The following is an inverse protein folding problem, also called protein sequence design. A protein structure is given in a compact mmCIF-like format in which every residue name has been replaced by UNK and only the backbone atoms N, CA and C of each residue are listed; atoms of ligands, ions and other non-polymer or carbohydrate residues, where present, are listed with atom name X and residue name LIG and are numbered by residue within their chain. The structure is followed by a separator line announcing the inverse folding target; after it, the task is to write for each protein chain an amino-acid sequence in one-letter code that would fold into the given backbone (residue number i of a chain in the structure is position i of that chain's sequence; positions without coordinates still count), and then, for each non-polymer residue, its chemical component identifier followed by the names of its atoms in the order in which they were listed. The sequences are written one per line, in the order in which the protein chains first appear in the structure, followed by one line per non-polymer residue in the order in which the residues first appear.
data_IF_165296907716
#
_entry.id   IF_165296907716
#
_cell.length_a   1.000
_cell.length_b   1.000
_cell.length_c   1.000
_cell.angle_alpha   90.00
_cell.angle_beta   90.00
_cell.angle_gamma   90.00
#
_symmetry.space_group_name_H-M   'P 1'
#
loop_
_entity.id
_entity.type
_entity.pdbx_description
1 polymer ?
#
# COMPACT_ATOMS: atom_id res chain seq x y z
N UNK A 1 12.80 9.72 4.09
CA UNK A 1 12.31 10.07 2.66
C UNK A 1 11.24 10.93 2.44
N UNK A 2 11.21 12.00 2.08
CA UNK A 2 9.66 12.91 1.86
C UNK A 2 9.47 12.77 0.27
N UNK A 3 8.32 12.80 0.51
CA UNK A 3 7.36 12.84 -0.93
C UNK A 3 6.71 14.22 -1.20
N UNK A 4 6.83 14.22 -2.19
CA UNK A 4 6.70 15.86 -2.78
C UNK A 4 6.11 15.74 -4.01
N UNK A 5 5.49 14.94 -4.65
CA UNK A 5 5.01 14.80 -5.89
C UNK A 5 4.19 13.64 -5.85
N UNK A 6 2.92 13.58 -6.38
CA UNK A 6 2.23 12.14 -7.09
C UNK A 6 3.35 11.23 -8.21
N UNK A 7 3.97 11.50 -8.63
CA UNK A 7 4.70 10.78 -9.69
C UNK A 7 5.63 10.14 -9.10
N UNK A 8 6.48 11.19 -7.61
CA UNK A 8 7.49 9.95 -6.93
C UNK A 8 6.20 9.01 -6.17
N UNK A 9 5.37 8.98 -5.77
CA UNK A 9 4.68 8.32 -4.92
C UNK A 9 4.14 6.65 -5.71
N UNK A 10 4.02 7.45 -7.05
CA UNK A 10 3.22 6.20 -8.04
C UNK A 10 4.83 5.78 -9.04
N UNK A 11 6.24 5.99 -8.64
CA UNK A 11 7.33 5.15 -8.84
C UNK A 11 7.37 4.75 -8.10
N UNK A 12 7.37 4.57 -6.76
CA UNK A 12 7.62 4.20 -5.18
C UNK A 12 6.52 3.07 -5.21
N UNK A 13 5.42 3.24 -5.70
CA UNK A 13 4.38 2.02 -5.59
C UNK A 13 4.39 1.10 -6.86
N UNK A 14 5.06 1.65 -8.10
CA UNK A 14 5.40 0.74 -9.11
C UNK A 14 6.55 0.26 -8.62
N UNK A 15 8.05 0.56 -7.94
CA UNK A 15 8.80 -0.26 -7.64
C UNK A 15 8.89 -1.32 -6.66
N UNK A 16 7.48 -1.54 -6.20
CA UNK A 16 6.69 -2.33 -4.99
C UNK A 16 6.48 -3.71 -6.10
N UNK A 17 6.51 -3.51 -7.50
CA UNK A 17 6.38 -4.48 -8.34
C UNK A 17 7.67 -5.78 -8.10
N UNK A 18 7.29 -7.12 -8.29
CA UNK A 18 8.14 -7.99 -7.98
C UNK A 18 8.60 -8.45 -6.49
N UNK A 19 7.95 -7.31 -5.33
CA UNK A 19 7.82 -7.81 -4.35
C UNK A 19 7.41 -8.97 -3.30
N UNK A 20 7.72 -10.22 -2.43
CA UNK A 20 6.58 -10.74 -2.57
C UNK A 20 6.40 -10.36 -1.46
N UNK A 21 5.29 -10.67 -0.88
CA UNK A 21 4.47 -10.25 0.73
C UNK A 21 4.09 -11.34 1.30
N UNK A 22 5.06 -11.72 2.31
CA UNK A 22 4.75 -13.06 2.97
C UNK A 22 3.51 -12.89 4.11
N UNK A 23 2.50 -13.38 3.63
CA UNK A 23 1.73 -13.80 4.74
C UNK A 23 1.73 -14.12 5.96
N UNK A 24 0.77 -13.65 7.23
CA UNK A 24 0.79 -14.14 8.17
C UNK A 24 0.47 -15.53 8.78
N UNK A 25 -0.59 -15.84 7.46
CA UNK A 25 -1.18 -17.52 7.62
C UNK A 25 -1.61 -18.12 6.87
N UNK A 26 0.39 -18.26 5.73
CA UNK A 26 0.26 -19.75 5.24
C UNK A 26 -0.25 -19.64 4.20
N UNK A 27 -0.85 -18.60 3.91
CA UNK A 27 -1.06 -18.26 2.25
C UNK A 27 0.05 -17.94 1.34
N UNK A 28 0.03 -18.46 -0.02
CA UNK A 28 1.72 -18.02 -1.21
C UNK A 28 1.51 -16.84 -1.13
N UNK A 29 3.16 -16.21 -1.13
CA UNK A 29 3.21 -14.59 -1.45
C UNK A 29 2.37 -14.28 -2.64
N UNK A 30 2.09 -12.89 -2.11
CA UNK A 30 1.61 -12.40 -3.54
C UNK A 30 2.42 -10.96 -3.76
N UNK A 31 2.59 -10.64 -4.89
CA UNK A 31 2.97 -9.57 -5.32
C UNK A 31 2.24 -8.04 -4.83
N UNK A 32 3.37 -7.81 -3.67
CA UNK A 32 2.71 -6.29 -3.04
C UNK A 32 2.18 -5.30 -3.73
N UNK A 33 2.60 -5.23 -5.42
CA UNK A 33 1.98 -4.25 -6.02
C UNK A 33 0.59 -4.67 -6.78
N UNK A 34 0.72 -6.20 -7.07
CA UNK A 34 -0.85 -6.84 -7.01
C UNK A 34 -1.61 -6.25 -6.41
N UNK A 35 -1.13 -6.51 -4.93
CA UNK A 35 -2.09 -6.77 -3.61
C UNK A 35 -2.82 -5.59 -3.41
N UNK A 36 -1.88 -4.25 -3.62
CA UNK A 36 -2.50 -3.18 -3.45
C UNK A 36 -3.51 -2.40 -4.88
N UNK A 37 -3.36 -3.07 -5.67
CA UNK A 37 -4.65 -2.62 -6.94
C UNK A 37 -5.51 -3.31 -6.60
N UNK A 38 -5.81 -4.93 -5.87
CA UNK A 38 -6.69 -5.31 -5.86
C UNK A 38 -7.21 -5.11 -4.30
N UNK A 39 -6.43 -4.17 -3.35
CA UNK A 39 -7.30 -3.52 -2.08
C UNK A 39 -7.71 -2.58 -2.44
N UNK A 40 -7.30 -1.34 -3.58
CA UNK A 40 -8.28 -0.48 -4.09
C UNK A 40 -8.42 -0.69 -4.89
N UNK A 41 -8.99 -1.85 -5.53
CA UNK A 41 -10.26 -2.28 -6.24
C UNK A 41 -11.08 -2.92 -5.92
N UNK A 42 -10.94 -3.42 -4.79
CA UNK A 42 -11.90 -3.74 -3.42
C UNK A 42 -12.63 -2.78 -2.93
N UNK A 43 -12.10 -1.79 -2.27
CA UNK A 43 -12.46 -0.82 -1.66
C UNK A 43 -13.25 0.33 -2.48
N UNK A 44 -13.10 0.77 -3.97
CA UNK A 44 -13.60 0.95 -4.84
C UNK A 44 -14.95 0.45 -4.98
N UNK A 45 -15.45 -0.70 -4.94
CA UNK A 45 -16.38 -1.69 -5.05
C UNK A 45 -17.55 -1.32 -4.09
N UNK A 46 -16.83 -1.66 -2.50
CA UNK A 46 -17.29 -1.65 -1.28
C UNK A 46 -17.62 -0.30 -0.66
N UNK A 47 -16.92 0.60 -1.38
CA UNK A 47 -16.64 2.47 -0.78
C UNK A 47 -16.57 3.43 -1.65
N UNK A 48 -17.14 3.21 -2.46
CA UNK A 48 -17.02 4.04 -3.79
C UNK A 48 -16.61 6.08 -3.40
N UNK A 49 -17.72 6.10 -2.70
CA UNK A 49 -17.50 7.77 -1.99
C UNK A 49 -16.31 8.02 -1.62
N UNK A 50 -15.55 6.64 -0.42
CA UNK A 50 -14.54 7.18 0.47
C UNK A 50 -13.00 6.57 -0.37
N UNK A 51 -13.08 7.92 -1.27
CA UNK A 51 -11.47 8.23 -2.08
C UNK A 51 -10.30 7.60 -1.05
N UNK A 52 -10.41 8.21 0.49
CA UNK A 52 -8.81 8.48 0.91
C UNK A 52 -9.04 6.77 1.61
N UNK A 53 -9.69 6.13 1.67
CA UNK A 53 -9.47 4.57 2.09
C UNK A 53 -9.32 3.89 0.83
N UNK A 54 -9.55 4.30 -0.77
CA UNK A 54 -9.25 3.61 -1.89
C UNK A 54 -7.73 3.76 -2.05
N UNK A 55 -7.36 5.01 -1.69
CA UNK A 55 -5.81 5.47 -2.09
C UNK A 55 -4.85 4.96 -0.94
N UNK A 56 -5.07 4.71 0.71
CA UNK A 56 -4.54 4.19 1.85
C UNK A 56 -4.24 2.98 1.15
N UNK A 57 -5.59 2.10 0.51
CA UNK A 57 -5.33 0.78 0.49
C UNK A 57 -4.12 0.85 -0.76
N UNK A 58 -4.56 1.52 -1.43
CA UNK A 58 -3.28 1.29 -2.69
C UNK A 58 -1.43 1.97 -2.51
N UNK A 59 -1.59 3.01 -1.30
CA UNK A 59 -0.70 2.95 -1.03
C UNK A 59 0.25 2.20 0.18
N UNK A 60 -0.24 1.67 0.70
CA UNK A 60 -0.04 0.84 1.85
C UNK A 60 1.43 0.24 1.64
N UNK A 61 1.48 -0.76 0.63
CA UNK A 61 3.06 -0.79 0.69
C UNK A 61 4.33 -0.38 0.16
N UNK A 62 4.20 0.87 0.01
CA UNK A 62 5.00 2.15 0.13
C UNK A 62 5.44 2.47 1.22
N UNK A 63 4.98 2.37 2.70
CA UNK A 63 5.40 2.52 3.52
C UNK A 63 6.43 1.21 4.23
N UNK A 64 5.98 0.33 3.95
CA UNK A 64 7.11 -0.67 4.06
C UNK A 64 8.43 -0.69 3.06
N UNK A 65 8.43 -0.45 1.95
CA UNK A 65 9.00 0.16 1.00
C UNK A 65 10.24 1.21 1.79
N UNK A 66 9.76 2.46 2.19
CA UNK A 66 11.01 3.50 2.75
C UNK A 66 10.97 3.04 4.34
N UNK A 67 10.29 2.62 5.10
CA UNK A 67 10.35 1.80 6.31
C UNK A 67 10.72 0.27 6.83
N UNK A 68 11.89 -0.47 5.96
CA UNK A 68 11.86 -1.47 6.52
C UNK A 68 12.05 -2.33 7.80
N UNK A 69 11.18 -3.08 8.30
CA UNK A 69 11.32 -3.16 9.90
C UNK A 69 10.34 -2.52 10.90
N UNK A 70 9.71 -1.75 10.14
CA UNK A 70 8.78 -0.69 11.26
C UNK A 70 7.10 -1.27 10.94
N UNK A 71 6.28 -1.49 12.01
CA UNK A 71 5.23 -1.94 11.74
C UNK A 71 4.28 -0.95 11.04
N UNK A 72 3.60 -1.22 10.00
CA UNK A 72 2.60 -0.56 9.54
C UNK A 72 1.67 0.30 10.35
N UNK A 73 1.26 -0.05 11.74
CA UNK A 73 0.64 0.69 12.36
C UNK A 73 1.87 1.63 12.87
N UNK A 74 1.05 3.20 11.87
CA UNK A 74 1.21 4.47 12.12
C UNK A 74 0.03 5.14 11.85
N UNK A 75 -0.71 4.33 12.47
CA UNK A 75 -2.19 5.74 12.58
C UNK A 75 -2.51 6.77 13.47
N UNK A 76 -1.69 6.53 14.54
CA UNK A 76 -1.63 7.30 15.82
C UNK A 76 -0.89 8.74 15.42
N UNK A 77 -0.48 8.71 14.19
CA UNK A 77 0.28 10.51 14.04
C UNK A 77 -0.86 11.22 13.23
N UNK A 78 -2.21 11.14 13.32
CA UNK A 78 -3.01 12.20 12.58
C UNK A 78 -3.71 12.39 14.31
N UNK A 79 -3.35 13.69 15.13
CA UNK A 79 -3.86 14.38 15.71
C UNK A 79 -3.33 15.87 15.79
#
# INVERSE_FOLDING_TARGET
MELRTVEELMDLLYACRGTREVPDRGEAPVDAHDHALRTAALLRRGRPADKELQVAGLVRPVGRLLWPGEPTARADRAA
#
